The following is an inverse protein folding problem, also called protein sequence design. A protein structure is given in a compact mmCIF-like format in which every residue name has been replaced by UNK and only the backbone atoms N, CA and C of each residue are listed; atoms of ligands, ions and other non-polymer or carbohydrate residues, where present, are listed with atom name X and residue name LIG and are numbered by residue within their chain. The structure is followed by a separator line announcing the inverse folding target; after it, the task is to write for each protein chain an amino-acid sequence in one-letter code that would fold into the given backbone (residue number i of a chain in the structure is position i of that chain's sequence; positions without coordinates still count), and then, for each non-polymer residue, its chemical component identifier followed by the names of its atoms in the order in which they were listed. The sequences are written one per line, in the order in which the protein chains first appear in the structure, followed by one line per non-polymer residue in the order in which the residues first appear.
data_IF_239153085119
#
_entry.id   IF_239153085119
#
_cell.length_a   1.000
_cell.length_b   1.000
_cell.length_c   1.000
_cell.angle_alpha   90.00
_cell.angle_beta   90.00
_cell.angle_gamma   90.00
#
_symmetry.space_group_name_H-M   'P 1'
#
loop_
_entity.id
_entity.type
_entity.pdbx_description
1 polymer ?
#
# COMPACT_ATOMS: atom_id res chain seq x y z
N UNK A 1 12.92 -10.81 22.43
CA UNK A 1 13.54 -11.41 21.81
C UNK A 1 14.79 -11.36 21.48
N UNK A 2 15.81 -12.07 21.45
CA UNK A 2 17.38 -11.83 21.64
C UNK A 2 17.74 -11.39 19.89
N UNK A 3 18.92 -10.34 19.91
CA UNK A 3 19.32 -10.28 18.87
C UNK A 3 19.83 -11.21 17.87
N UNK A 4 20.60 -11.81 18.75
CA UNK A 4 21.49 -13.01 17.88
C UNK A 4 20.34 -13.98 16.69
N UNK A 5 19.01 -14.04 17.70
CA UNK A 5 18.47 -15.10 16.82
C UNK A 5 17.20 -14.05 16.21
N UNK A 6 17.23 -12.97 15.68
CA UNK A 6 16.58 -12.22 14.79
C UNK A 6 17.40 -12.64 12.85
N UNK A 7 16.09 -12.88 12.47
CA UNK A 7 16.19 -13.41 11.07
C UNK A 7 17.03 -11.90 10.14
N UNK A 8 17.40 -12.27 9.56
CA UNK A 8 18.35 -10.93 8.68
C UNK A 8 19.87 -11.40 9.12
N UNK A 9 20.36 -11.18 7.19
CA UNK A 9 21.89 -11.04 7.82
C UNK A 9 22.26 -9.74 7.84
N UNK A 10 23.41 -9.59 8.81
CA UNK A 10 24.18 -8.10 8.51
C UNK A 10 25.22 -8.13 8.02
N UNK A 11 25.56 -7.54 7.87
CA UNK A 11 27.02 -7.09 6.79
C UNK A 11 27.28 -5.65 6.80
N UNK A 12 29.23 -5.60 6.21
CA UNK A 12 29.75 -4.60 7.08
C UNK A 12 29.86 -3.49 5.52
N UNK A 13 29.46 -4.12 4.46
CA UNK A 13 29.73 -3.50 3.59
C UNK A 13 28.69 -3.08 2.31
N UNK A 14 28.42 -1.73 2.16
CA UNK A 14 27.84 -0.98 1.42
C UNK A 14 27.13 -1.65 -0.13
N UNK A 15 26.16 -1.79 0.32
CA UNK A 15 25.47 -2.77 -1.58
C UNK A 15 25.73 -1.44 -2.63
N UNK A 16 26.25 -2.19 -3.74
CA UNK A 16 26.16 -1.29 -5.23
C UNK A 16 25.61 -1.23 -5.41
N UNK A 17 23.97 -1.22 -5.40
CA UNK A 17 22.91 -0.70 -5.78
C UNK A 17 22.35 0.12 -5.21
N UNK A 18 22.73 0.49 -4.03
CA UNK A 18 22.22 1.40 -2.70
C UNK A 18 22.67 2.76 -3.13
N UNK A 19 22.20 3.55 -3.76
CA UNK A 19 22.54 5.09 -3.67
C UNK A 19 22.41 6.05 -3.02
N UNK A 20 21.12 5.88 -2.17
CA UNK A 20 20.78 6.88 -0.90
C UNK A 20 20.91 5.95 0.79
N UNK A 21 21.99 6.62 1.85
CA UNK A 21 22.12 5.87 2.91
C UNK A 21 20.94 5.74 3.09
N UNK A 22 20.25 5.29 3.52
CA UNK A 22 19.18 5.07 4.20
C UNK A 22 18.60 3.86 3.44
N UNK A 23 18.81 3.36 2.47
CA UNK A 23 18.82 2.05 1.46
C UNK A 23 19.81 1.55 2.43
N UNK A 24 20.72 1.97 1.95
CA UNK A 24 22.34 0.97 2.23
C UNK A 24 22.06 0.81 3.91
N UNK A 25 21.60 1.64 4.78
CA UNK A 25 21.55 1.00 6.25
C UNK A 25 20.85 0.52 6.08
N UNK A 26 19.48 0.22 5.56
CA UNK A 26 18.50 -0.73 6.51
C UNK A 26 18.99 -2.07 5.61
N UNK A 27 19.47 -2.10 4.16
CA UNK A 27 19.75 -3.92 4.28
C UNK A 27 20.92 -3.90 4.92
N UNK A 28 21.83 -2.98 5.32
CA UNK A 28 23.05 -3.42 5.88
C UNK A 28 22.83 -3.65 7.36
N UNK A 29 22.01 -3.56 8.20
CA UNK A 29 21.23 -3.62 9.25
C UNK A 29 20.32 -5.29 9.43
N UNK A 30 20.05 -5.50 8.43
CA UNK A 30 18.94 -6.77 8.60
C UNK A 30 17.75 -5.81 8.31
N UNK A 31 16.77 -5.10 8.38
CA UNK A 31 16.02 -4.50 8.32
C UNK A 31 14.90 -5.08 7.22
N UNK A 32 15.50 -5.11 6.00
CA UNK A 32 15.13 -5.59 4.10
C UNK A 32 15.81 -6.47 3.65
N UNK A 33 14.73 -6.62 2.57
CA UNK A 33 16.02 -7.81 1.37
C UNK A 33 14.83 -7.90 0.16
N UNK A 34 16.01 -7.50 -0.72
CA UNK A 34 15.30 -7.55 -1.97
C UNK A 34 14.61 -8.34 -2.21
N UNK A 35 13.22 -8.52 -3.63
CA UNK A 35 13.06 -10.02 -3.66
C UNK A 35 13.10 -9.64 -5.24
N UNK A 36 12.16 -8.30 -5.24
CA UNK A 36 12.82 -7.77 -6.93
C UNK A 36 12.99 -6.22 -6.57
N UNK A 37 13.28 -5.76 -8.12
CA UNK A 37 13.43 -4.34 -7.85
C UNK A 37 12.29 -3.75 -7.35
N UNK A 38 12.10 -2.74 -6.68
CA UNK A 38 10.92 -2.03 -5.71
C UNK A 38 9.81 -2.34 -5.27
N UNK A 39 10.77 -4.12 -4.51
CA UNK A 39 9.41 -4.88 -4.36
C UNK A 39 10.74 -5.77 -2.93
N UNK A 40 10.14 -5.46 -1.92
CA UNK A 40 11.14 -5.94 -0.41
C UNK A 40 10.51 -6.52 0.27
N UNK A 41 10.99 -7.76 1.01
CA UNK A 41 10.69 -8.32 2.29
C UNK A 41 11.35 -7.71 3.34
N UNK A 42 10.38 -7.08 4.21
CA UNK A 42 10.37 -6.57 5.86
C UNK A 42 10.93 -7.60 7.23
N UNK A 43 11.89 -7.05 7.47
CA UNK A 43 12.80 -8.28 8.60
C UNK A 43 11.90 -7.17 9.96
N UNK A 44 11.69 -8.55 10.99
CA UNK A 44 11.47 -7.94 11.99
C UNK A 44 11.64 -6.65 12.63
N UNK A 45 12.79 -6.31 12.58
CA UNK A 45 12.91 -4.29 12.91
C UNK A 45 12.23 -3.72 12.02
N UNK A 46 11.94 -3.57 10.86
CA UNK A 46 11.27 -2.89 9.98
C UNK A 46 9.42 -3.34 10.22
N UNK A 47 9.65 -4.32 10.11
CA UNK A 47 8.04 -4.65 10.61
C UNK A 47 7.66 -4.35 11.91
N UNK A 48 8.35 -3.93 12.59
CA UNK A 48 7.83 -3.41 14.21
C UNK A 48 7.74 -1.56 14.54
N UNK A 49 8.96 -1.18 13.10
CA UNK A 49 8.54 0.66 12.99
C UNK A 49 7.68 0.56 12.27
N UNK A 50 7.04 0.00 10.93
CA UNK A 50 5.91 -0.31 10.16
C UNK A 50 5.06 -0.14 11.18
N UNK A 51 4.46 -1.06 11.73
CA UNK A 51 3.28 -1.38 13.25
C UNK A 51 3.31 -0.40 13.89
N UNK A 52 4.15 0.56 14.54
CA UNK A 52 4.12 1.64 15.06
C UNK A 52 3.75 3.68 14.48
N UNK A 53 4.49 3.12 13.24
CA UNK A 53 3.99 4.19 12.37
C UNK A 53 1.97 3.66 12.69
N UNK A 54 1.87 2.75 12.09
CA UNK A 54 0.46 2.18 11.63
C UNK A 54 -0.29 2.90 12.69
N UNK A 55 0.23 2.25 13.80
CA UNK A 55 -0.29 2.63 15.52
C UNK A 55 -0.98 3.78 15.41
N UNK A 56 0.32 4.84 15.25
CA UNK A 56 0.23 6.61 15.09
C UNK A 56 -1.32 7.00 14.47
N UNK A 57 -0.98 6.55 13.40
CA UNK A 57 -1.67 7.17 12.22
C UNK A 57 -3.29 6.35 12.15
N UNK A 58 -3.15 5.53 13.00
CA UNK A 58 -4.73 4.72 13.49
C UNK A 58 -5.35 5.62 14.13
N UNK A 59 -4.45 6.10 15.85
CA UNK A 59 -5.02 6.75 16.81
C UNK A 59 -5.31 8.64 16.42
N UNK A 60 -4.46 8.70 15.41
CA UNK A 60 -5.16 10.44 14.52
C UNK A 60 -6.34 10.19 13.69
N UNK A 61 -6.68 8.86 13.26
CA UNK A 61 -7.70 8.90 12.26
C UNK A 61 -8.82 8.75 13.20
N UNK A 62 -8.56 7.66 14.05
CA UNK A 62 -9.50 7.59 14.83
C UNK A 62 -9.93 8.88 15.85
N UNK A 63 -9.33 9.56 16.28
CA UNK A 63 -9.52 11.02 16.66
C UNK A 63 -9.95 11.75 16.44
N UNK A 64 -10.44 11.95 14.61
CA UNK A 64 -11.47 12.49 13.76
C UNK A 64 -12.50 12.01 13.23
N UNK A 65 -13.44 10.55 13.94
CA UNK A 65 -14.39 9.80 13.65
C UNK A 65 -14.06 9.40 12.52
N UNK A 66 -12.71 8.85 12.09
CA UNK A 66 -12.68 7.86 10.60
C UNK A 66 -12.35 6.86 11.14
N UNK A 67 -13.73 5.59 10.16
CA UNK A 67 -13.93 4.19 10.53
C UNK A 67 -12.79 3.31 9.46
N UNK A 68 -12.46 2.44 10.69
CA UNK A 68 -11.14 1.62 9.31
C UNK A 68 -12.00 0.58 8.87
N UNK A 69 -11.52 0.47 7.49
CA UNK A 69 -12.46 -0.48 6.35
C UNK A 69 -10.99 -1.18 5.74
N UNK A 70 -10.99 -2.16 5.39
CA UNK A 70 -10.17 -3.34 4.03
C UNK A 70 -10.78 -3.33 3.07
N UNK A 71 -10.30 -2.72 1.89
CA UNK A 71 -10.27 -3.37 0.36
C UNK A 71 -9.58 -4.33 -0.08
N UNK A 72 -10.01 -4.73 -1.06
CA UNK A 72 -9.03 -5.99 -1.89
C UNK A 72 -7.92 -5.46 -2.35
N UNK A 73 -7.06 -6.42 -2.35
CA UNK A 73 -5.74 -5.52 -3.09
C UNK A 73 -5.76 -5.56 -4.53
N UNK A 74 -6.54 -6.90 -4.79
CA UNK A 74 -6.80 -7.11 -6.44
C UNK A 74 -8.49 -6.99 -6.75
N UNK A 75 -8.60 -5.83 -7.60
CA UNK A 75 -10.28 -5.57 -7.49
C UNK A 75 -10.34 -5.96 -9.35
N UNK A 76 -11.92 -5.53 -9.71
CA UNK A 76 -12.35 -6.22 -10.71
C UNK A 76 -12.13 -4.95 -11.76
N UNK A 77 -11.67 -5.05 -13.19
CA UNK A 77 -11.38 -4.04 -13.97
C UNK A 77 -12.28 -2.97 -14.54
N UNK A 78 -14.04 -3.66 -13.90
CA UNK A 78 -15.25 -3.12 -14.40
C UNK A 78 -15.19 -1.47 -13.40
N UNK A 79 -14.91 -1.70 -11.77
CA UNK A 79 -14.64 -0.47 -11.24
C UNK A 79 -13.93 0.75 -12.01
N UNK A 80 -13.11 0.22 -12.22
CA UNK A 80 -12.08 1.17 -12.73
C UNK A 80 -12.68 1.56 -14.40
N UNK A 81 -13.16 0.77 -14.37
CA UNK A 81 -13.84 1.13 -16.53
C UNK A 81 -15.29 2.12 -16.10
N UNK A 82 -15.50 1.71 -15.08
CA UNK A 82 -17.01 2.51 -14.51
C UNK A 82 -16.44 3.76 -14.29
N UNK A 83 -15.24 4.05 -13.57
CA UNK A 83 -14.68 5.68 -13.57
C UNK A 83 -14.28 6.29 -14.40
N UNK A 84 -13.88 5.28 -15.76
CA UNK A 84 -13.24 6.21 -16.65
C UNK A 84 -11.36 5.71 -16.61
N UNK A 85 -11.20 5.45 -14.87
CA UNK A 85 -9.56 5.16 -15.06
C UNK A 85 -9.15 4.21 -15.71
N UNK A 86 -9.76 3.23 -15.70
CA UNK A 86 -9.15 2.08 -16.54
C UNK A 86 -7.98 2.31 -17.90
N UNK A 87 -8.15 3.04 -18.52
CA UNK A 87 -7.35 4.09 -19.96
C UNK A 87 -6.53 4.62 -19.40
N UNK A 88 -7.26 5.64 -18.65
CA UNK A 88 -6.17 7.16 -18.15
C UNK A 88 -5.11 6.97 -17.63
N UNK A 89 -4.99 5.81 -16.41
CA UNK A 89 -3.90 6.08 -15.85
C UNK A 89 -2.89 5.31 -16.42
N UNK A 90 -3.32 4.63 -17.66
CA UNK A 90 -1.38 4.51 -18.22
C UNK A 90 -0.58 3.12 -17.62
N UNK A 91 0.45 2.59 -17.62
CA UNK A 91 1.09 1.69 -17.38
C UNK A 91 1.29 0.91 -15.69
N UNK A 92 1.20 2.58 -14.86
CA UNK A 92 1.68 2.21 -13.65
C UNK A 92 -0.06 1.34 -12.71
N UNK A 93 -0.82 1.30 -13.52
CA UNK A 93 -1.91 0.44 -13.77
C UNK A 93 -1.67 -1.18 -13.83
N UNK A 94 -1.23 -2.10 -13.18
CA UNK A 94 -0.77 -3.58 -12.96
C UNK A 94 -2.31 -4.15 -13.50
N UNK A 95 -2.57 -4.45 -14.69
CA UNK A 95 -3.45 -5.04 -15.54
C UNK A 95 -3.58 -6.86 -15.54
N UNK A 96 -4.20 -7.62 -14.82
CA UNK A 96 -3.77 -9.18 -15.33
C UNK A 96 -5.31 -9.85 -15.36
N UNK A 97 -5.47 -11.11 -15.88
CA UNK A 97 -6.45 -11.56 -16.33
C UNK A 97 -6.40 -12.94 -15.06
N UNK A 98 -7.79 -13.19 -14.37
CA UNK A 98 -7.82 -14.38 -13.22
C UNK A 98 -7.68 -15.62 -14.17
N UNK A 99 -7.85 -16.59 -13.59
CA UNK A 99 -8.38 -18.29 -14.15
C UNK A 99 -9.25 -18.07 -15.07
N UNK A 100 -10.36 -17.63 -14.76
CA UNK A 100 -12.09 -17.28 -15.36
C UNK A 100 -12.28 -16.81 -16.09
N UNK A 101 -10.69 -15.63 -16.87
CA UNK A 101 -10.90 -14.97 -17.80
C UNK A 101 -11.29 -13.74 -17.57
N UNK A 102 -11.59 -12.97 -16.15
CA UNK A 102 -11.91 -12.02 -15.81
C UNK A 102 -10.86 -11.16 -15.73
N UNK A 103 -11.17 -9.68 -16.07
CA UNK A 103 -10.14 -8.56 -16.36
C UNK A 103 -10.11 -8.12 -14.70
N UNK A 104 -9.10 -7.95 -14.36
CA UNK A 104 -8.33 -7.48 -12.75
C UNK A 104 -7.36 -6.30 -12.89
N UNK A 105 -7.16 -5.67 -11.79
CA UNK A 105 -6.05 -4.91 -11.54
C UNK A 105 -5.85 -5.03 -9.75
N UNK A 106 -4.55 -4.68 -9.63
CA UNK A 106 -3.60 -4.28 -8.48
C UNK A 106 -4.20 -3.28 -8.32
N UNK A 107 -4.87 -3.11 -6.79
CA UNK A 107 -5.11 -1.54 -6.59
C UNK A 107 -3.33 -0.90 -5.78
N UNK A 108 -4.07 0.00 -7.25
CA UNK A 108 -2.73 1.19 -7.03
C UNK A 108 -3.06 2.21 -6.32
N UNK A 109 -4.82 2.51 -6.26
CA UNK A 109 -5.37 3.06 -4.98
C UNK A 109 -6.95 2.33 -4.92
N UNK A 110 -7.68 2.91 -3.82
CA UNK A 110 -8.79 2.81 -4.06
C UNK A 110 -10.22 3.40 -3.68
N UNK A 111 -10.14 4.62 -4.40
CA UNK A 111 -11.19 5.11 -4.60
C UNK A 111 -12.63 4.47 -5.20
N UNK A 112 -12.19 3.88 -6.38
CA UNK A 112 -13.80 2.80 -6.87
C UNK A 112 -13.80 2.52 -5.66
N UNK A 113 -13.43 1.58 -5.29
CA UNK A 113 -14.19 0.77 -4.28
C UNK A 113 -14.64 1.31 -3.20
N UNK A 114 -14.07 2.36 -2.78
CA UNK A 114 -14.46 3.08 -1.34
C UNK A 114 -15.79 3.89 -2.13
N UNK A 115 -15.95 4.47 -3.21
CA UNK A 115 -17.00 4.95 -3.30
C UNK A 115 -18.06 3.50 -3.88
N UNK A 116 -17.51 2.29 -4.06
CA UNK A 116 -18.57 1.24 -5.00
C UNK A 116 -19.39 0.92 -3.06
N UNK A 117 -18.37 0.71 -2.08
CA UNK A 117 -19.08 0.47 -0.66
C UNK A 117 -19.83 1.96 -0.03
N UNK A 118 -19.51 2.74 -0.65
CA UNK A 118 -20.44 3.96 0.19
C UNK A 118 -21.58 4.08 -0.69
N UNK A 119 -21.64 4.25 -2.22
CA UNK A 119 -23.17 3.37 -3.03
C UNK A 119 -23.97 2.39 -2.28
N UNK A 120 -23.19 1.29 -1.71
CA UNK A 120 -24.16 0.66 -1.43
C UNK A 120 -24.87 0.37 -0.22
N UNK A 121 -24.51 1.38 0.59
CA UNK A 121 -24.29 1.42 1.80
C UNK A 121 -25.38 3.03 2.36
N UNK A 122 -24.79 4.16 1.89
CA UNK A 122 -25.40 5.46 2.20
C UNK A 122 -26.34 6.12 1.20
N UNK A 123 -27.17 5.14 1.05
CA UNK A 123 -28.82 5.62 0.58
C UNK A 123 -29.69 6.83 0.89
N UNK A 124 -29.21 7.27 1.98
CA UNK A 124 -29.93 8.50 2.60
C UNK A 124 -29.07 9.65 2.74
N UNK A 125 -28.61 10.88 2.75
CA UNK A 125 -28.43 11.78 2.87
C UNK A 125 -28.10 12.00 4.74
N UNK A 126 -28.89 11.54 5.36
CA UNK A 126 -28.85 11.02 6.56
C UNK A 126 -27.70 10.56 7.20
N UNK A 127 -27.37 9.56 5.98
CA UNK A 127 -26.25 8.67 6.44
C UNK A 127 -24.61 9.80 6.31
N UNK A 128 -24.79 10.72 6.08
CA UNK A 128 -23.64 11.69 5.86
C UNK A 128 -23.88 12.69 7.09
N UNK A 129 -22.60 13.48 7.45
CA UNK A 129 -21.01 13.16 7.01
C UNK A 129 -20.47 12.14 7.20
N UNK A 130 -19.54 10.89 6.90
CA UNK A 130 -18.49 10.13 7.26
C UNK A 130 -17.35 10.16 6.67
N UNK A 131 -16.65 9.03 7.36
CA UNK A 131 -14.89 9.23 6.89
C UNK A 131 -14.68 7.59 7.22
N UNK A 132 -14.16 7.20 6.32
CA UNK A 132 -13.55 6.21 6.37
C UNK A 132 -12.16 5.69 5.79
N UNK A 133 -11.10 5.04 6.52
CA UNK A 133 -9.92 4.87 5.74
C UNK A 133 -9.23 3.78 6.19
N UNK A 134 -8.27 3.05 5.29
CA UNK A 134 -7.51 1.92 5.52
C UNK A 134 -6.00 2.12 5.60
N UNK A 135 -5.40 1.58 5.91
CA UNK A 135 -3.70 0.62 6.01
C UNK A 135 -3.92 -0.15 5.21
N UNK A 136 -3.30 -0.27 3.57
CA UNK A 136 -3.63 -1.21 2.99
C UNK A 136 -1.99 -1.34 2.13
N UNK A 137 -1.63 -2.45 1.85
CA UNK A 137 -0.87 -2.42 0.00
C UNK A 137 -1.60 -2.02 -0.66
N UNK A 138 -0.54 -1.13 -2.13
CA UNK A 138 -0.63 -0.73 -2.72
C UNK A 138 0.00 -1.47 -3.67
N UNK A 139 -0.01 -1.53 -4.94
CA UNK A 139 0.99 -2.08 -6.12
C UNK A 139 0.76 -1.02 -7.12
N UNK A 140 2.29 -0.61 -7.64
CA UNK A 140 2.19 0.59 -8.71
C UNK A 140 3.76 0.24 -9.51
N UNK A 141 3.07 -0.10 -10.90
CA UNK A 141 4.25 -1.12 -12.08
C UNK A 141 5.34 0.04 -12.06
N UNK A 142 6.04 0.67 -11.42
CA UNK A 142 7.01 2.03 -10.93
C UNK A 142 7.89 1.09 -12.17
N UNK A 143 8.22 2.01 -13.16
CA UNK A 143 9.19 1.77 -14.53
C UNK A 143 10.43 2.02 -14.12
N UNK A 144 10.56 2.80 -12.74
CA UNK A 144 12.20 3.10 -12.58
C UNK A 144 12.27 3.11 -10.73
N UNK A 145 11.73 2.24 -10.15
CA UNK A 145 12.19 1.99 -8.68
C UNK A 145 13.83 2.14 -8.18
N UNK A 146 13.77 3.06 -7.24
CA UNK A 146 14.99 3.70 -6.58
C UNK A 146 15.30 4.04 -5.34
N UNK A 147 16.03 3.99 -4.46
CA UNK A 147 16.20 4.90 -3.52
C UNK A 147 15.73 3.97 -2.28
N UNK A 148 15.39 2.52 -2.43
CA UNK A 148 14.77 2.25 -1.14
C UNK A 148 13.19 1.90 -1.26
N UNK A 149 13.03 2.47 -0.26
CA UNK A 149 11.24 2.36 0.44
C UNK A 149 10.93 3.90 -0.43
N UNK A 150 11.64 4.58 -0.74
CA UNK A 150 11.66 6.35 -1.27
C UNK A 150 10.46 5.78 -2.47
N UNK A 151 11.06 5.02 -3.28
CA UNK A 151 10.23 4.75 -4.70
C UNK A 151 10.22 3.13 -5.32
N UNK A 152 8.82 2.69 -4.73
CA UNK A 152 9.06 1.20 -4.93
C UNK A 152 7.72 0.86 -5.53
N UNK A 153 7.32 -0.24 -5.94
CA UNK A 153 5.98 -0.75 -6.57
C UNK A 153 5.16 -1.85 -5.68
N UNK A 154 5.47 -1.95 -4.63
CA UNK A 154 4.70 -2.88 -3.62
C UNK A 154 5.14 -1.84 -2.03
N UNK A 155 4.18 -1.36 -1.49
CA UNK A 155 4.08 -0.45 -0.18
C UNK A 155 2.69 -0.18 0.47
N UNK A 156 3.04 -0.01 1.62
CA UNK A 156 1.74 0.68 2.91
C UNK A 156 1.23 1.74 2.20
N UNK A 157 -0.04 1.62 2.33
CA UNK A 157 -0.08 3.34 1.83
C UNK A 157 -1.87 3.51 3.09
N UNK A 158 -1.92 4.65 4.01
CA UNK A 158 -2.92 5.06 4.56
C UNK A 158 -3.45 5.75 3.76
N UNK A 159 -5.07 5.38 3.36
CA UNK A 159 -5.53 6.37 2.23
C UNK A 159 -7.15 6.56 3.05
N UNK A 160 -7.37 7.56 3.12
CA UNK A 160 -8.60 8.02 3.82
C UNK A 160 -9.92 8.89 2.87
N UNK A 161 -11.04 8.29 2.80
CA UNK A 161 -12.29 9.18 2.13
C UNK A 161 -13.26 9.74 2.61
N UNK A 162 -13.78 10.55 2.69
CA UNK A 162 -14.70 11.37 3.42
C UNK A 162 -15.69 12.03 2.38
N UNK A 163 -16.89 11.79 2.75
CA UNK A 163 -17.95 11.91 2.38
C UNK A 163 -19.16 12.83 2.69
N UNK A 164 -19.29 13.55 2.01
CA UNK A 164 -20.32 14.88 2.50
C UNK A 164 -21.44 15.08 1.39
N UNK A 165 -22.33 15.63 2.39
CA UNK A 165 -23.80 16.15 1.30
C UNK A 165 -23.11 17.81 0.87
#
# INVERSE_FOLDING_TARGET
MKLDKLVGERFKEKPSDCVVESHALMMRGGYMKDVAKGIYSQFTPLKRICQKIEAIIREEMDAIDGQEVLFPVALPASLWDESGRYESVGSELLRFTDRNGSKMVLGMTHEEAAVQLVRDYAKSYNSYPFMIYQIQTKFRDEARPRAGLIRVREFTMKDAYSFHT
#
